data_IF_402674491850
#
_entry.id   IF_402674491850
#
_cell.length_a   1.000
_cell.length_b   1.000
_cell.length_c   1.000
_cell.angle_alpha   90.00
_cell.angle_beta   90.00
_cell.angle_gamma   90.00
#
_symmetry.space_group_name_H-M   'P 1'
#
loop_
_entity.id
_entity.type
_entity.pdbx_description
1 polymer ?
#
# COMPACT_ATOMS: atom_id res chain seq x y z
N UNK A 1 42.56 5.93 -19.18
CA UNK A 1 41.47 5.34 -19.02
C UNK A 1 40.36 5.82 -18.59
N UNK A 2 39.41 6.26 -19.65
CA UNK A 2 38.65 7.62 -19.06
C UNK A 2 37.50 6.59 -19.07
N UNK A 3 36.84 6.54 -17.88
CA UNK A 3 35.65 6.03 -17.14
C UNK A 3 34.73 7.21 -17.24
N UNK A 4 33.57 7.15 -18.52
CA UNK A 4 32.32 7.64 -18.68
C UNK A 4 31.60 7.02 -17.96
N UNK A 5 31.30 7.84 -16.68
CA UNK A 5 29.64 8.30 -15.72
C UNK A 5 28.57 7.72 -16.60
N UNK A 6 28.49 6.89 -17.17
CA UNK A 6 26.97 6.55 -17.85
C UNK A 6 25.88 7.02 -16.57
N UNK A 7 25.64 8.31 -16.81
CA UNK A 7 24.53 9.13 -15.91
C UNK A 7 23.14 7.74 -15.60
N UNK A 8 22.54 7.13 -14.95
CA UNK A 8 21.92 6.63 -14.13
C UNK A 8 20.33 7.28 -14.69
N UNK A 9 20.36 7.40 -16.23
CA UNK A 9 18.84 7.90 -16.57
C UNK A 9 17.88 6.98 -15.89
N UNK A 10 16.97 7.77 -14.79
CA UNK A 10 16.22 7.27 -14.19
C UNK A 10 14.95 7.12 -15.41
N UNK A 11 14.94 5.84 -15.40
CA UNK A 11 13.72 5.58 -16.45
C UNK A 11 12.44 5.68 -15.85
N UNK A 12 12.36 7.12 -15.67
CA UNK A 12 10.70 7.50 -15.41
C UNK A 12 9.54 6.38 -15.99
N UNK A 13 9.10 5.25 -15.60
CA UNK A 13 7.90 4.47 -16.13
C UNK A 13 7.09 5.30 -16.47
N UNK A 14 6.42 4.90 -17.94
CA UNK A 14 4.89 5.76 -18.10
C UNK A 14 3.88 5.58 -16.92
N UNK A 15 3.59 7.15 -16.78
CA UNK A 15 2.23 6.90 -15.91
C UNK A 15 1.60 6.02 -16.29
N UNK A 16 0.57 5.21 -15.87
CA UNK A 16 -0.77 4.73 -16.73
C UNK A 16 -1.83 5.02 -17.35
N UNK A 17 -2.39 4.47 -17.66
CA UNK A 17 -3.86 4.91 -17.73
C UNK A 17 -4.28 4.99 -16.54
N UNK A 18 -5.74 6.19 -16.39
CA UNK A 18 -6.51 6.54 -15.84
C UNK A 18 -7.19 4.87 -15.16
N UNK A 19 -7.54 4.14 -15.94
CA UNK A 19 -8.15 3.07 -15.87
C UNK A 19 -7.37 1.92 -15.02
N UNK A 20 -6.38 1.62 -15.48
CA UNK A 20 -5.09 0.74 -15.09
C UNK A 20 -4.98 1.48 -13.27
N UNK A 21 -4.63 2.51 -13.42
CA UNK A 21 -4.57 3.14 -12.24
C UNK A 21 -5.57 2.87 -11.17
N UNK A 22 -6.74 3.20 -11.56
CA UNK A 22 -7.92 2.88 -10.84
C UNK A 22 -8.35 1.49 -10.08
N UNK A 23 -7.72 0.51 -11.22
CA UNK A 23 -7.95 -0.76 -11.37
C UNK A 23 -7.14 -1.50 -10.02
N UNK A 24 -5.60 -0.95 -10.07
CA UNK A 24 -4.81 -1.28 -8.92
C UNK A 24 -4.75 -0.49 -8.11
N UNK A 25 -5.62 0.27 -7.54
CA UNK A 25 -5.72 1.19 -6.12
C UNK A 25 -7.17 0.67 -5.88
N UNK A 26 -8.06 0.36 -6.45
CA UNK A 26 -9.51 0.00 -5.96
C UNK A 26 -8.94 -1.37 -5.51
N UNK A 27 -8.14 -2.14 -5.82
CA UNK A 27 -7.56 -3.77 -5.01
C UNK A 27 -6.82 -3.44 -4.06
N UNK A 28 -6.36 -2.12 -4.24
CA UNK A 28 -5.28 -1.83 -2.54
C UNK A 28 -6.20 -1.59 -1.73
N UNK A 29 -6.85 -0.37 -1.84
CA UNK A 29 -8.05 0.17 -0.90
C UNK A 29 -8.94 -1.23 -0.31
N UNK A 30 -9.12 -2.08 -1.03
CA UNK A 30 -10.38 -3.59 -0.54
C UNK A 30 -9.67 -4.17 -0.26
N UNK A 31 -8.23 -4.09 -0.19
CA UNK A 31 -7.77 -5.24 0.64
C UNK A 31 -7.42 -4.47 1.76
N UNK A 32 -6.94 -3.20 2.08
CA UNK A 32 -6.90 -2.49 3.80
C UNK A 32 -7.59 -2.83 4.18
N UNK A 33 -9.25 -2.23 3.67
CA UNK A 33 -10.74 -2.18 4.40
C UNK A 33 -10.61 -3.74 4.74
N UNK A 34 -10.43 -4.56 3.73
CA UNK A 34 -10.84 -6.22 4.62
C UNK A 34 -10.24 -6.39 6.02
N UNK A 35 -8.74 -5.71 5.99
CA UNK A 35 -7.94 -6.23 6.90
C UNK A 35 -8.12 -5.01 8.29
N UNK A 36 -8.44 -4.06 8.21
CA UNK A 36 -9.26 -2.97 8.72
C UNK A 36 -10.18 -3.47 9.68
N UNK A 37 -11.21 -4.44 9.25
CA UNK A 37 -12.54 -4.86 9.47
C UNK A 37 -11.75 -6.47 10.43
N UNK A 38 -11.03 -7.03 10.24
CA UNK A 38 -10.88 -8.49 10.58
C UNK A 38 -10.39 -7.71 12.08
N UNK A 39 -11.24 -9.03 12.98
CA UNK A 39 -11.45 -9.07 14.45
C UNK A 39 -10.38 -9.82 14.83
N UNK A 40 -9.74 -10.90 14.65
CA UNK A 40 -9.02 -11.85 14.76
C UNK A 40 -7.45 -11.38 14.54
N UNK A 41 -7.00 -11.08 15.35
CA UNK A 41 -5.65 -10.72 15.50
C UNK A 41 -4.35 -11.56 14.82
N UNK A 42 -4.65 -13.17 15.05
CA UNK A 42 -4.11 -14.10 14.47
C UNK A 42 -3.74 -14.04 12.91
N UNK A 43 -5.63 -13.81 12.51
CA UNK A 43 -5.93 -14.24 11.05
C UNK A 43 -5.58 -12.82 10.62
N UNK A 44 -5.77 -11.41 11.26
CA UNK A 44 -4.79 -10.26 10.32
C UNK A 44 -3.23 -10.43 10.22
N UNK A 45 -2.69 -11.16 11.54
CA UNK A 45 -1.21 -10.71 11.39
C UNK A 45 -1.06 -11.75 10.24
N UNK A 46 -1.55 -12.93 9.63
CA UNK A 46 -1.07 -13.96 8.81
C UNK A 46 -1.42 -13.35 7.45
N UNK A 47 -2.23 -12.59 7.12
CA UNK A 47 -3.01 -12.02 6.23
C UNK A 47 -1.63 -10.91 5.53
N UNK A 48 -1.72 -10.20 6.62
CA UNK A 48 -1.05 -8.90 6.66
C UNK A 48 0.40 -9.36 5.88
N UNK A 49 1.21 -10.43 6.31
CA UNK A 49 2.67 -10.94 6.24
C UNK A 49 2.79 -11.54 4.84
N UNK A 50 1.70 -12.49 5.03
CA UNK A 50 1.26 -13.13 3.61
C UNK A 50 1.30 -12.17 2.27
N UNK A 51 0.53 -10.92 2.36
CA UNK A 51 0.33 -10.00 1.33
C UNK A 51 1.65 -8.93 0.96
N UNK A 52 2.53 -8.84 2.02
CA UNK A 52 3.82 -8.56 2.02
C UNK A 52 4.76 -9.14 1.25
N UNK A 53 4.68 -9.88 1.59
CA UNK A 53 5.90 -11.15 0.88
C UNK A 53 5.49 -11.84 -0.61
N UNK A 54 4.04 -11.92 -0.64
CA UNK A 54 3.35 -12.66 -1.73
C UNK A 54 3.72 -11.31 -3.17
N UNK A 55 3.46 -9.90 -2.60
CA UNK A 55 3.81 -8.90 -3.46
C UNK A 55 2.66 -9.10 -4.59
N UNK A 56 0.87 -9.10 -3.60
CA UNK A 56 0.06 -9.51 -4.45
C UNK A 56 -0.51 -8.42 -5.09
N UNK A 57 -0.10 -7.69 -5.32
CA UNK A 57 -0.34 -5.64 -6.05
C UNK A 57 0.88 -5.95 -5.99
N UNK A 58 1.31 -6.09 -7.81
CA UNK A 58 2.80 -5.31 -8.38
C UNK A 58 2.24 -4.02 -8.73
N UNK A 59 2.97 -3.22 -7.51
CA UNK A 59 2.33 -2.01 -7.52
C UNK A 59 3.81 -1.25 -7.85
N UNK A 60 3.88 -0.40 -8.88
CA UNK A 60 4.50 1.12 -8.60
C UNK A 60 3.79 2.46 -8.28
N UNK A 61 4.83 2.98 -7.35
CA UNK A 61 4.27 3.75 -6.64
C UNK A 61 4.51 5.48 -7.91
N UNK A 62 3.39 5.84 -8.41
CA UNK A 62 3.11 6.64 -9.17
C UNK A 62 3.12 8.12 -8.15
N UNK A 63 2.11 8.02 -7.35
CA UNK A 63 1.93 9.13 -6.40
C UNK A 63 2.04 9.01 -5.09
N UNK A 64 2.46 8.12 -4.89
CA UNK A 64 2.94 7.84 -3.60
C UNK A 64 1.91 6.79 -2.19
N UNK A 65 0.21 6.21 -3.48
CA UNK A 65 -0.33 5.28 -3.37
C UNK A 65 0.06 3.99 -2.76
N UNK A 66 1.23 3.78 -3.52
CA UNK A 66 1.78 2.13 -2.98
C UNK A 66 2.55 2.10 -1.37
N UNK A 67 3.22 2.82 -1.62
CA UNK A 67 4.24 3.70 -0.55
C UNK A 67 2.90 3.13 0.76
N UNK A 68 1.56 4.07 0.84
CA UNK A 68 1.15 4.10 1.56
C UNK A 68 0.08 2.72 1.93
N UNK A 69 0.10 2.27 0.79
CA UNK A 69 -0.36 0.84 0.81
C UNK A 69 0.71 -0.83 1.64
N UNK A 70 1.78 0.08 0.95
CA UNK A 70 3.07 -1.08 2.06
C UNK A 70 2.99 -0.76 3.58
N UNK A 71 2.70 0.58 4.24
CA UNK A 71 3.06 0.92 5.38
C UNK A 71 1.97 0.82 6.06
N UNK A 72 0.52 0.72 5.26
CA UNK A 72 -0.53 -0.02 6.14
C UNK A 72 -0.47 -1.35 6.34
N UNK A 73 0.25 -2.09 5.48
CA UNK A 73 0.17 -3.61 5.44
C UNK A 73 1.61 -3.91 6.76
N UNK A 74 2.96 -3.33 6.39
CA UNK A 74 3.70 -3.53 7.62
C UNK A 74 3.18 -3.11 9.31
N UNK A 75 2.07 -1.63 9.20
CA UNK A 75 1.21 -1.31 10.14
C UNK A 75 0.13 -2.84 10.62
N UNK A 76 -0.31 -3.26 10.33
CA UNK A 76 -1.25 -4.07 10.41
C UNK A 76 -0.16 -4.98 10.75
N UNK A 77 0.70 -5.87 10.42
CA UNK A 77 1.64 -7.14 10.51
C UNK A 77 2.01 -6.45 12.39
N UNK A 78 2.52 -5.40 12.73
CA UNK A 78 3.00 -5.04 13.73
C UNK A 78 1.94 -5.05 14.70
N UNK A 79 0.63 -4.33 14.49
CA UNK A 79 0.19 -4.60 15.61
C UNK A 79 -0.76 -5.46 15.84
N UNK A 80 -0.57 -6.88 14.98
CA UNK A 80 -1.12 -8.03 15.27
C UNK A 80 -0.37 -8.70 15.49
N UNK A 81 1.00 -8.31 15.88
CA UNK A 81 2.33 -9.80 16.15
C UNK A 81 1.73 -10.06 17.20
N UNK A 82 1.60 -10.03 18.52
CA UNK A 82 1.18 -9.83 19.65
C UNK A 82 -0.27 -10.86 19.99
N UNK A 83 -0.87 -11.61 19.04
CA UNK A 83 -1.87 -11.87 18.82
C UNK A 83 -3.23 -10.53 19.54
N UNK A 84 -3.17 -9.82 19.92
CA UNK A 84 -4.28 -8.82 20.50
C UNK A 84 -4.20 -7.60 19.69
N UNK A 85 -5.54 -7.32 19.71
CA UNK A 85 -5.81 -6.03 18.93
C UNK A 85 -6.37 -5.26 19.96
N UNK A 86 -6.07 -3.70 20.17
CA UNK A 86 -6.65 -3.18 21.09
C UNK A 86 -7.42 -2.22 20.34
N UNK A 87 -8.73 -1.70 20.66
CA UNK A 87 -9.24 0.10 20.20
C UNK A 87 -8.47 0.70 19.66
N UNK A 88 -7.27 1.17 20.07
CA UNK A 88 -6.46 1.89 19.58
C UNK A 88 -5.60 1.65 18.42
N UNK A 89 -5.23 0.32 18.34
CA UNK A 89 -4.83 -0.33 17.14
C UNK A 89 -5.70 -0.32 16.03
N UNK A 90 -7.42 -0.63 16.28
CA UNK A 90 -7.81 -0.14 15.46
C UNK A 90 -7.94 0.87 15.03
N UNK A 91 -8.08 2.09 15.41
CA UNK A 91 -8.00 3.26 15.18
C UNK A 91 -7.26 3.89 14.56
N UNK A 92 -5.64 2.94 15.09
CA UNK A 92 -4.17 3.44 13.71
C UNK A 92 -5.06 2.69 12.52
N UNK A 93 -5.19 1.43 12.45
CA UNK A 93 -5.45 1.06 10.91
C UNK A 93 -6.76 1.80 10.12
N UNK A 94 -7.40 1.99 11.07
CA UNK A 94 -8.49 2.88 10.02
C UNK A 94 -8.21 4.25 9.43
N UNK A 95 -7.03 5.08 10.28
CA UNK A 95 -6.27 6.40 10.07
C UNK A 95 -5.21 5.89 8.42
N UNK A 96 -4.97 4.94 8.78
CA UNK A 96 -4.18 4.40 7.58
C UNK A 96 -4.35 3.83 6.09
N UNK A 97 -5.41 3.54 6.52
CA UNK A 97 -6.62 3.22 5.78
C UNK A 97 -6.89 5.14 4.72
N UNK A 98 -7.29 5.66 6.00
CA UNK A 98 -7.81 7.10 4.93
C UNK A 98 -6.28 7.97 4.54
N UNK A 99 -5.01 7.55 4.90
CA UNK A 99 -4.52 8.22 4.25
C UNK A 99 -3.92 7.50 2.94
N UNK A 100 -4.41 6.02 2.65
CA UNK A 100 -3.89 5.45 1.74
C UNK A 100 -5.08 6.48 0.27
N UNK A 101 -6.55 6.03 0.74
CA UNK A 101 -7.79 6.58 0.00
C UNK A 101 -7.40 7.91 -0.16
N UNK A 102 -6.72 8.95 0.58
CA UNK A 102 -6.44 10.41 0.41
C UNK A 102 -5.41 10.03 -0.80
N UNK A 103 -3.90 9.34 -0.78
CA UNK A 103 -3.28 9.62 -2.13
C UNK A 103 -3.67 9.19 -3.18
N UNK A 104 -4.64 7.98 -3.10
CA UNK A 104 -5.49 7.45 -3.91
C UNK A 104 -5.84 8.42 -4.81
N UNK A 105 -7.01 9.73 -4.22
CA UNK A 105 -7.70 10.23 -4.68
C UNK A 105 -6.91 11.32 -5.14
N UNK A 106 -5.90 12.03 -4.58
CA UNK A 106 -4.90 12.65 -4.82
C UNK A 106 -4.15 12.26 -6.43
N UNK A 107 -3.89 11.00 -6.55
CA UNK A 107 -3.37 10.52 -7.78
C UNK A 107 -4.65 10.73 -8.58
N UNK A 108 -5.53 10.20 -8.51
CA UNK A 108 -6.53 9.91 -9.27
C UNK A 108 -6.82 11.29 -10.44
N UNK A 109 -6.50 12.43 -9.62
CA UNK A 109 -6.66 13.94 -9.75
C UNK A 109 -5.64 13.86 -10.40
N UNK A 110 -4.63 13.83 -10.59
CA UNK A 110 -3.71 14.03 -11.46
C UNK A 110 -3.67 13.42 -13.11
N UNK A 111 -4.42 12.11 -13.07
CA UNK A 111 -4.52 11.39 -14.32
C UNK A 111 -5.71 12.25 -15.03
N UNK A 112 -6.15 12.84 -15.02
CA UNK A 112 -7.46 13.35 -15.61
C UNK A 112 -6.78 14.98 -15.60
#
# INVERSE_FOLDING_TARGET
MFLYLVSCQQQTKPLPTYDKYNKDTQLMINICNKLSKESDAKTLHKIAVSTLQARVVSCSDYFGECNQYGKFLSLAAELSKDQILTDLDRQELNNALRDLETKVRQGKARLK
#
